data_IF_040538535109
#
_entry.id   IF_040538535109
#
_cell.length_a   1.000
_cell.length_b   1.000
_cell.length_c   1.000
_cell.angle_alpha   90.00
_cell.angle_beta   90.00
_cell.angle_gamma   90.00
#
_symmetry.space_group_name_H-M   'P 1'
#
loop_
_entity.id
_entity.type
_entity.pdbx_description
1 polymer ?
#
# COMPACT_ATOMS: atom_id res chain seq x y z
N UNK A 1 -24.66 14.75 5.87
CA UNK A 1 -23.73 13.61 5.83
C UNK A 1 -22.52 12.90 5.17
N UNK A 2 -21.93 13.83 6.07
CA UNK A 2 -19.84 13.86 5.56
C UNK A 2 -19.80 12.76 5.35
N UNK A 3 -19.77 11.73 4.47
CA UNK A 3 -19.24 10.85 4.40
C UNK A 3 -17.05 10.67 4.80
N UNK A 4 -17.02 10.19 5.67
CA UNK A 4 -15.50 9.98 6.37
C UNK A 4 -14.94 9.71 4.92
N UNK A 5 -14.13 10.86 4.11
CA UNK A 5 -12.71 10.15 3.21
C UNK A 5 -12.90 9.09 3.08
N UNK A 6 -12.93 9.08 1.45
CA UNK A 6 -11.68 7.60 0.93
C UNK A 6 -11.14 6.46 1.44
N UNK A 7 -12.04 5.85 1.89
CA UNK A 7 -11.53 4.13 1.78
C UNK A 7 -11.80 3.57 0.47
N UNK A 8 -11.00 2.90 -0.15
CA UNK A 8 -11.12 1.54 -1.46
C UNK A 8 -11.18 0.66 -0.66
N UNK A 9 -11.95 -0.82 -1.34
CA UNK A 9 -11.73 -2.21 -1.08
C UNK A 9 -10.42 -2.36 -1.63
N UNK A 10 -9.23 -3.19 -1.01
CA UNK A 10 -8.35 -3.41 -1.42
C UNK A 10 -8.14 -4.69 -1.98
N UNK A 11 -7.74 -5.15 -3.17
CA UNK A 11 -7.98 -6.47 -3.51
C UNK A 11 -6.17 -6.78 -3.46
N UNK A 12 -5.32 -7.92 -2.79
CA UNK A 12 -4.43 -7.76 -2.66
C UNK A 12 -3.90 -9.09 -3.84
N UNK A 13 -3.09 -8.61 -4.66
CA UNK A 13 -2.03 -9.28 -5.46
C UNK A 13 -0.89 -10.52 -4.78
N UNK A 14 -0.46 -9.79 -4.24
CA UNK A 14 1.17 -10.20 -3.46
C UNK A 14 1.04 -9.43 -2.02
N UNK A 15 1.74 -10.42 -0.89
CA UNK A 15 2.22 -9.93 0.19
C UNK A 15 2.92 -10.33 0.77
N UNK A 16 4.45 -9.80 1.39
CA UNK A 16 5.70 -10.14 1.91
C UNK A 16 5.19 -9.69 3.21
N UNK A 17 5.84 -10.46 4.36
CA UNK A 17 6.19 -10.11 5.84
C UNK A 17 7.75 -10.42 5.31
N UNK A 18 8.20 -8.70 5.65
CA UNK A 18 9.62 -8.52 6.43
C UNK A 18 9.82 -8.14 7.68
N UNK A 19 10.31 -8.53 8.37
CA UNK A 19 10.80 -8.46 9.64
C UNK A 19 9.40 -8.21 10.75
N UNK A 20 8.59 -8.72 10.61
CA UNK A 20 7.23 -8.90 11.30
C UNK A 20 6.06 -7.38 10.98
N UNK A 21 6.60 -6.60 9.47
CA UNK A 21 6.06 -5.61 8.85
C UNK A 21 5.87 -6.48 7.65
N UNK A 22 4.65 -6.32 7.21
CA UNK A 22 3.78 -6.87 6.24
C UNK A 22 3.41 -5.80 5.08
N UNK A 23 3.91 -6.01 3.71
CA UNK A 23 3.93 -4.86 2.62
C UNK A 23 3.17 -5.72 1.77
N UNK A 24 2.16 -5.03 1.39
CA UNK A 24 1.16 -5.61 0.21
C UNK A 24 0.91 -4.62 -0.84
N UNK A 25 1.00 -5.12 -2.30
CA UNK A 25 1.00 -5.16 -3.56
C UNK A 25 -0.65 -5.34 -4.25
N UNK A 26 -1.53 -4.46 -4.17
CA UNK A 26 -2.69 -5.05 -5.22
C UNK A 26 -3.08 -3.82 -5.58
N UNK A 27 -4.79 -3.86 -5.88
CA UNK A 27 -5.51 -2.95 -7.09
C UNK A 27 -6.78 -2.72 -5.50
N UNK A 28 -7.02 -1.26 -5.70
CA UNK A 28 -8.42 -0.65 -5.40
C UNK A 28 -9.22 0.21 -6.27
N UNK A 29 -10.40 0.08 -5.93
CA UNK A 29 -11.49 0.84 -6.83
C UNK A 29 -11.59 2.20 -5.93
N UNK A 30 -10.54 3.24 -6.62
CA UNK A 30 -10.72 4.81 -6.02
C UNK A 30 -12.61 5.36 -6.36
N UNK A 31 -13.07 5.14 -5.60
CA UNK A 31 -14.47 5.69 -5.48
C UNK A 31 -15.10 7.33 -6.88
N UNK A 32 -13.90 7.72 -6.69
CA UNK A 32 -14.37 9.33 -7.14
C UNK A 32 -13.02 9.51 -7.78
N UNK A 33 -12.84 10.08 -9.19
CA UNK A 33 -11.81 10.90 -9.75
C UNK A 33 -10.34 10.37 -10.25
N UNK A 34 -9.94 9.38 -9.35
CA UNK A 34 -8.80 8.70 -9.16
C UNK A 34 -8.32 8.13 -10.44
N UNK A 35 -7.63 8.03 -11.44
CA UNK A 35 -6.71 7.07 -12.54
C UNK A 35 -6.05 5.90 -11.31
N UNK A 36 -5.66 6.24 -10.37
CA UNK A 36 -4.83 5.40 -10.01
C UNK A 36 -5.51 4.05 -9.37
N UNK A 37 -5.29 3.07 -9.47
CA UNK A 37 -6.07 1.89 -9.66
C UNK A 37 -4.88 0.55 -8.54
N UNK A 38 -3.77 0.93 -8.63
CA UNK A 38 -2.86 0.08 -7.53
C UNK A 38 -2.21 0.80 -6.68
N UNK A 39 -1.96 0.22 -5.68
CA UNK A 39 -1.17 0.40 -4.70
C UNK A 39 -0.01 -0.61 -3.92
N UNK A 40 0.83 0.41 -3.13
CA UNK A 40 1.82 -0.41 -2.36
C UNK A 40 1.10 0.04 -0.97
N UNK A 41 1.24 -1.03 0.09
CA UNK A 41 0.90 -0.61 1.49
C UNK A 41 1.82 -1.38 2.51
N UNK A 42 2.21 -1.10 3.34
CA UNK A 42 3.05 -1.54 4.59
C UNK A 42 2.26 -1.21 5.76
N UNK A 43 2.66 -1.97 6.79
CA UNK A 43 2.67 -1.81 8.42
C UNK A 43 1.95 -3.04 9.11
N UNK A 44 1.46 -2.70 9.88
CA UNK A 44 0.62 -3.75 10.92
C UNK A 44 -0.85 -3.56 10.83
N UNK A 45 -1.03 -2.00 10.62
CA UNK A 45 -2.46 -1.83 10.30
C UNK A 45 -3.38 -1.46 9.11
N UNK A 46 -2.18 -1.47 8.08
CA UNK A 46 -2.15 -0.55 7.21
C UNK A 46 -3.72 -1.02 6.55
N UNK A 47 -4.11 -2.65 6.41
CA UNK A 47 -5.38 -3.01 5.72
C UNK A 47 -6.39 -3.52 7.19
N UNK A 48 -7.22 -2.12 7.51
CA UNK A 48 -7.96 -2.32 8.52
C UNK A 48 -9.13 -2.68 7.45
N UNK A 49 -9.99 -4.22 7.83
CA UNK A 49 -10.53 -5.05 7.40
C UNK A 49 -10.96 -4.94 5.68
N UNK A 50 -9.84 -4.78 4.72
CA UNK A 50 -9.81 -5.35 3.59
C UNK A 50 -9.87 -3.79 3.06
N UNK A 51 -9.82 -2.44 3.88
CA UNK A 51 -10.15 -1.10 3.20
C UNK A 51 -8.34 -0.70 3.20
N UNK A 52 -8.45 0.17 2.24
CA UNK A 52 -7.22 1.21 2.31
C UNK A 52 -7.53 2.74 2.12
N UNK A 53 -7.23 3.06 2.88
CA UNK A 53 -7.50 5.11 2.69
C UNK A 53 -6.71 5.58 1.20
N UNK A 54 -7.76 6.23 0.37
CA UNK A 54 -7.59 6.63 -0.87
C UNK A 54 -6.52 8.00 -0.92
N UNK A 55 -5.38 8.16 -0.28
CA UNK A 55 -4.81 9.54 0.01
C UNK A 55 -3.21 8.87 0.38
N UNK A 56 -1.80 9.31 0.16
CA UNK A 56 -0.73 9.08 0.22
C UNK A 56 -0.03 9.18 1.76
N UNK A 57 0.42 7.79 2.47
CA UNK A 57 1.20 8.14 3.58
C UNK A 57 2.27 7.42 3.32
N UNK A 58 3.69 8.01 3.75
CA UNK A 58 5.06 7.76 3.74
C UNK A 58 5.23 8.04 5.01
N UNK A 59 5.68 6.64 5.67
CA UNK A 59 6.13 6.65 7.02
C UNK A 59 6.72 5.35 7.54
N UNK A 60 7.89 5.44 7.87
CA UNK A 60 8.91 3.85 8.43
C UNK A 60 8.39 2.93 8.76
N UNK A 61 6.96 3.07 9.57
CA UNK A 61 6.06 2.20 10.44
C UNK A 61 5.16 1.83 9.79
N UNK A 62 4.46 2.53 9.30
CA UNK A 62 3.00 2.26 8.30
C UNK A 62 2.72 3.07 6.98
N UNK A 63 2.68 2.55 6.01
CA UNK A 63 2.47 3.61 5.13
C UNK A 63 1.30 3.36 3.61
N UNK A 64 0.69 3.83 2.89
CA UNK A 64 0.30 3.33 1.58
C UNK A 64 0.18 4.71 0.51
N UNK A 65 0.81 3.69 -0.68
CA UNK A 65 0.88 4.83 -1.94
C UNK A 65 0.19 4.43 -2.24
N UNK A 66 -0.63 5.28 -3.47
CA UNK A 66 -1.64 4.92 -4.47
C UNK A 66 -0.29 5.16 -5.84
N UNK A 67 -1.07 4.19 -7.25
CA UNK A 67 -0.15 4.32 -8.28
C UNK A 67 -1.24 4.28 -9.56
N UNK A 68 -1.11 4.94 -10.76
CA UNK A 68 -2.09 4.39 -12.22
C UNK A 68 -1.56 3.85 -12.92
N UNK A 69 -0.50 3.54 -13.26
CA UNK A 69 0.37 2.60 -13.17
C UNK A 69 0.49 1.13 -13.04
N UNK A 70 0.62 -0.34 -13.23
CA UNK A 70 0.95 -1.48 -12.02
C UNK A 70 2.32 -1.46 -12.09
N UNK A 71 3.56 -1.13 -13.00
CA UNK A 71 4.40 -1.27 -12.92
C UNK A 71 5.58 -0.73 -11.96
N UNK A 72 5.03 0.62 -12.18
CA UNK A 72 5.45 1.37 -10.91
C UNK A 72 5.51 1.03 -9.63
N UNK A 73 3.89 0.84 -9.28
CA UNK A 73 3.75 0.37 -7.90
C UNK A 73 4.49 -0.94 -8.02
N UNK A 74 4.28 -2.00 -8.76
CA UNK A 74 5.52 -3.15 -8.50
C UNK A 74 6.89 -3.07 -8.43
N UNK A 75 7.49 -1.55 -9.16
CA UNK A 75 8.76 -1.43 -8.85
C UNK A 75 8.91 -1.09 -7.37
N UNK A 76 7.56 0.13 -7.23
CA UNK A 76 8.08 0.20 -5.54
C UNK A 76 7.48 -1.15 -4.41
N UNK A 77 7.12 -1.61 -4.51
CA UNK A 77 6.65 -2.89 -3.51
C UNK A 77 7.86 -3.84 -3.62
N UNK A 78 8.50 -4.21 -5.03
CA UNK A 78 9.94 -4.75 -4.77
C UNK A 78 10.71 -3.80 -4.05
N UNK A 79 11.20 -2.53 -4.31
CA UNK A 79 12.05 -1.26 -3.42
C UNK A 79 11.92 -1.30 -2.17
N UNK A 80 10.36 -1.26 -1.62
CA UNK A 80 10.40 -1.21 -0.34
C UNK A 80 10.81 -2.57 0.64
N UNK A 81 10.22 -3.73 -0.12
CA UNK A 81 10.63 -5.14 0.39
C UNK A 81 12.50 -5.53 0.48
N UNK A 82 13.18 -4.82 -0.41
CA UNK A 82 14.75 -4.87 -0.59
C UNK A 82 14.93 -4.33 0.63
N UNK A 83 14.29 -3.23 0.62
CA UNK A 83 15.18 -1.78 1.31
C UNK A 83 14.59 -2.04 3.15
N UNK A 84 13.35 -2.59 3.37
CA UNK A 84 13.54 -3.64 4.68
C UNK A 84 14.88 -4.68 4.71
N UNK A 85 14.62 -5.80 3.93
CA UNK A 85 15.82 -6.19 3.85
C UNK A 85 17.21 -6.29 3.92
N UNK A 86 17.25 -5.11 3.19
CA UNK A 86 18.32 -4.51 3.53
C UNK A 86 18.90 -3.68 4.61
N UNK A 87 17.44 -3.17 5.17
CA UNK A 87 18.18 -2.08 6.33
C UNK A 87 18.73 -2.92 8.02
N UNK A 88 18.66 -4.55 7.51
CA UNK A 88 19.48 -4.94 9.10
C UNK A 88 20.59 -5.17 8.78
N UNK A 89 21.82 -4.71 7.93
CA UNK A 89 22.93 -5.14 7.78
C UNK A 89 24.16 -3.96 8.55
N UNK A 90 23.12 -3.37 9.79
CA UNK A 90 24.58 -3.18 10.34
C UNK A 90 24.70 -3.47 11.79
#
# INVERSE_FOLDING_TARGET
>A
MKNPCGTAKARIYEQEEVNGLVVYFGSGASPVNSPAQFFVAWGKQVLAQGFLPTYNKDTPEEGHLWFVEEEEAEAKYRDMVASLQRGMSQ
#
